data_IF_491026177808
#
_entry.id   IF_491026177808
#
_cell.length_a   1.000
_cell.length_b   1.000
_cell.length_c   1.000
_cell.angle_alpha   90.00
_cell.angle_beta   90.00
_cell.angle_gamma   90.00
#
_symmetry.space_group_name_H-M   'P 1'
#
loop_
_entity.id
_entity.type
_entity.pdbx_description
1 polymer ?
#
# COMPACT_ATOMS: atom_id res chain seq x y z
N UNK A 1 -4.30 31.10 0.86
CA UNK A 1 -4.21 30.32 1.87
C UNK A 1 -3.97 29.11 1.49
N UNK A 2 -2.69 27.96 1.32
CA UNK A 2 -2.80 26.46 0.97
C UNK A 2 -3.63 25.97 1.96
N UNK A 3 -3.96 25.31 1.05
CA UNK A 3 -5.43 23.93 0.97
C UNK A 3 -4.73 22.77 1.79
N UNK A 4 -4.38 22.93 2.87
CA UNK A 4 -3.29 21.68 3.58
C UNK A 4 -4.19 20.57 4.00
N UNK A 5 -5.51 20.36 4.24
CA UNK A 5 -6.64 19.63 4.03
C UNK A 5 -6.57 18.66 2.69
N UNK A 6 -6.90 19.68 1.52
CA UNK A 6 -7.13 19.03 0.29
C UNK A 6 -5.35 18.55 -0.03
N UNK A 7 -4.77 18.81 0.29
CA UNK A 7 -3.09 18.73 -0.20
C UNK A 7 -2.96 16.90 0.61
N UNK A 8 -3.47 17.01 1.69
CA UNK A 8 -3.25 15.64 2.73
C UNK A 8 -4.16 14.59 2.22
N UNK A 9 -5.31 15.02 1.96
CA UNK A 9 -6.15 13.89 1.01
C UNK A 9 -5.69 13.36 -0.15
N UNK A 10 -5.34 14.57 -0.77
CA UNK A 10 -4.95 13.89 -2.22
C UNK A 10 -3.55 12.92 -2.09
N UNK A 11 -2.76 13.61 -1.35
CA UNK A 11 -1.54 12.17 -1.13
C UNK A 11 -1.63 10.83 -0.68
N UNK A 12 -2.96 10.88 0.23
CA UNK A 12 -3.28 9.58 0.70
C UNK A 12 -4.75 9.11 -1.06
N UNK A 13 -5.11 9.88 -1.33
CA UNK A 13 -5.72 8.96 -2.53
C UNK A 13 -4.46 8.17 -3.67
N UNK A 14 -3.20 9.10 -3.58
CA UNK A 14 -2.57 8.47 -4.56
C UNK A 14 -2.01 6.93 -4.01
N UNK A 15 -1.67 7.41 -2.99
CA UNK A 15 -0.98 6.20 -2.02
C UNK A 15 -2.37 5.00 -2.26
N UNK A 16 -3.62 5.30 -2.14
CA UNK A 16 -4.52 4.45 -2.17
C UNK A 16 -4.76 3.67 -4.09
N UNK A 17 -4.32 4.49 -4.64
CA UNK A 17 -4.08 4.11 -5.92
C UNK A 17 -3.44 3.00 -6.21
N UNK A 18 -2.08 3.22 -5.43
CA UNK A 18 -0.92 2.41 -5.90
C UNK A 18 -1.57 1.03 -4.68
N UNK A 19 -2.16 0.93 -3.45
CA UNK A 19 -2.33 -0.48 -2.60
C UNK A 19 -3.77 -1.12 -4.01
N UNK A 20 -4.69 -0.32 -4.48
CA UNK A 20 -5.52 -0.98 -5.67
C UNK A 20 -4.53 -1.79 -6.65
N UNK A 21 -3.62 -1.29 -7.16
CA UNK A 21 -3.37 -2.26 -7.95
C UNK A 21 -2.85 -3.11 -7.78
N UNK A 22 -2.07 -3.54 -6.53
CA UNK A 22 -1.22 -3.97 -5.84
C UNK A 22 -2.11 -5.27 -5.22
N UNK A 23 -3.21 -4.64 -5.12
CA UNK A 23 -4.27 -5.99 -4.40
C UNK A 23 -4.96 -6.92 -5.45
N UNK A 24 -5.20 -5.51 -6.54
CA UNK A 24 -5.73 -6.00 -7.81
C UNK A 24 -4.88 -7.25 -8.27
N UNK A 25 -3.39 -7.29 -8.57
CA UNK A 25 -2.63 -7.70 -8.91
C UNK A 25 -2.26 -9.30 -8.37
N UNK A 26 -2.68 -8.95 -6.80
CA UNK A 26 -2.25 -9.97 -5.79
C UNK A 26 -3.60 -11.02 -5.64
N UNK A 27 -5.22 -10.66 -5.72
CA UNK A 27 -6.13 -11.06 -6.15
C UNK A 27 -6.07 -12.05 -7.84
N UNK A 28 -5.45 -11.61 -9.06
CA UNK A 28 -5.42 -12.29 -9.84
C UNK A 28 -4.45 -13.18 -10.03
N UNK A 29 -3.08 -13.12 -9.24
CA UNK A 29 -2.44 -14.12 -9.35
C UNK A 29 -2.47 -15.11 -8.79
N UNK A 30 -2.88 -15.23 -7.15
CA UNK A 30 -3.20 -16.39 -6.29
C UNK A 30 -5.14 -16.06 -6.05
N UNK A 31 -5.39 -16.12 -7.32
CA UNK A 31 -7.09 -16.89 -7.74
C UNK A 31 -7.50 -18.35 -6.82
N UNK A 32 -8.38 -18.56 -6.34
CA UNK A 32 -8.64 -19.77 -5.89
C UNK A 32 -8.28 -20.10 -4.77
N UNK A 33 -6.94 -19.21 -4.02
CA UNK A 33 -6.16 -19.59 -3.03
C UNK A 33 -6.96 -18.15 -2.11
N UNK A 34 -6.41 -18.78 -0.80
CA UNK A 34 -6.84 -18.11 0.19
C UNK A 34 -6.07 -16.48 0.03
N UNK A 35 -4.59 -15.94 -0.32
CA UNK A 35 -4.29 -15.18 -0.36
C UNK A 35 -5.45 -14.51 -1.30
N UNK A 36 -5.35 -15.15 -2.41
CA UNK A 36 -6.79 -14.19 -3.25
C UNK A 36 -7.72 -13.87 -3.10
N UNK A 37 -8.62 -14.77 -1.80
CA UNK A 37 -9.31 -14.47 -1.34
C UNK A 37 -9.34 -13.18 -0.06
N UNK A 38 -8.00 -13.25 0.39
CA UNK A 38 -7.80 -12.23 1.42
C UNK A 38 -7.88 -10.70 0.49
N UNK A 39 -7.19 -10.86 -0.47
CA UNK A 39 -6.78 -9.89 -1.68
C UNK A 39 -8.25 -9.08 -2.53
N UNK A 40 -9.01 -9.59 -2.59
CA UNK A 40 -10.57 -9.59 -2.87
C UNK A 40 -11.34 -8.83 -1.92
N UNK A 41 -11.07 -9.40 -0.98
CA UNK A 41 -11.74 -8.41 0.32
C UNK A 41 -11.34 -7.09 0.70
N UNK A 42 -10.04 -7.28 0.57
CA UNK A 42 -9.18 -6.15 0.98
C UNK A 42 -9.05 -4.81 -0.27
N UNK A 43 -9.35 -5.39 -1.71
CA UNK A 43 -9.65 -4.54 -2.59
C UNK A 43 -11.23 -3.63 -2.60
N UNK A 44 -11.94 -4.42 -1.82
CA UNK A 44 -13.42 -3.73 -1.76
C UNK A 44 -13.35 -3.16 -0.52
N UNK A 45 -12.60 -3.33 0.62
CA UNK A 45 -12.65 -2.28 1.87
C UNK A 45 -11.54 -1.01 1.49
N UNK A 46 -10.72 -0.71 0.18
CA UNK A 46 -9.66 0.28 -0.13
C UNK A 46 -10.22 0.73 -0.84
N UNK A 47 -11.48 0.16 -1.61
CA UNK A 47 -11.64 0.87 -2.13
C UNK A 47 -13.36 1.62 -1.83
N UNK A 48 -14.05 1.65 -0.51
CA UNK A 48 -15.08 1.60 0.14
C UNK A 48 -14.42 2.95 0.74
N UNK A 49 -12.79 2.77 1.28
CA UNK A 49 -12.60 4.04 2.27
C UNK A 49 -12.18 4.99 1.34
N UNK A 50 -11.33 5.04 -0.15
CA UNK A 50 -11.11 5.40 -0.97
C UNK A 50 -12.20 6.43 -1.42
N UNK A 51 -13.71 6.09 -1.63
CA UNK A 51 -14.89 7.11 -1.46
C UNK A 51 -15.11 7.29 -0.66
N UNK A 52 -15.02 7.52 0.56
CA UNK A 52 -15.04 8.51 1.68
C UNK A 52 -13.84 9.80 1.62
N UNK A 53 -12.53 9.38 0.92
CA UNK A 53 -11.68 10.47 1.01
C UNK A 53 -12.02 11.41 -0.23
N UNK A 54 -12.56 10.53 -1.50
CA UNK A 54 -13.06 11.40 -2.46
C UNK A 54 -14.11 12.15 -2.32
N UNK A 55 -14.87 11.88 -1.46
CA UNK A 55 -16.32 13.01 -1.19
C UNK A 55 -16.10 14.40 -0.08
N UNK A 56 -14.23 13.92 1.27
CA UNK A 56 -13.89 14.46 1.86
C UNK A 56 -12.69 15.59 1.10
N UNK A 57 -12.36 15.32 -0.32
CA UNK A 57 -11.77 16.16 -0.89
C UNK A 57 -12.13 17.16 -1.94
N UNK A 58 -13.48 16.70 -1.93
CA UNK A 58 -14.69 17.27 -2.94
C UNK A 58 -14.81 18.81 -1.94
N UNK A 59 -15.60 18.21 -0.60
CA UNK A 59 -15.79 19.23 0.40
C UNK A 59 -14.83 19.91 0.92
N UNK A 60 -13.25 19.45 0.54
CA UNK A 60 -12.46 19.77 0.76
C UNK A 60 -11.93 21.72 -0.44
N UNK A 61 -12.42 21.23 -1.45
CA UNK A 61 -12.16 22.40 -2.47
C UNK A 61 -10.76 22.03 -3.36
N UNK A 62 -10.51 20.62 -3.38
CA UNK A 62 -9.35 19.75 -3.77
C UNK A 62 -9.33 19.34 -5.16
N UNK A 63 -8.73 20.66 -6.04
CA UNK A 63 -8.48 19.91 -7.56
C UNK A 63 -7.92 19.07 -8.04
N UNK A 64 -8.12 18.22 -8.96
CA UNK A 64 -7.56 17.31 -9.28
C UNK A 64 -6.02 16.66 -9.87
N UNK A 65 -5.04 17.81 -10.22
CA UNK A 65 -4.26 18.05 -11.10
C UNK A 65 -3.17 17.06 -10.86
N UNK A 66 -2.57 17.24 -9.62
CA UNK A 66 -1.52 17.00 -8.60
C UNK A 66 -1.49 15.07 -8.43
N UNK A 67 -3.18 14.64 -8.32
CA UNK A 67 -3.41 13.11 -8.28
C UNK A 67 -3.28 12.61 -9.39
N UNK A 68 -3.32 13.02 -10.43
CA UNK A 68 -3.06 12.33 -11.40
C UNK A 68 -2.07 12.20 -12.01
N UNK A 69 -0.80 12.71 -11.59
CA UNK A 69 0.80 13.14 -12.01
C UNK A 69 1.05 11.89 -10.86
N UNK A 70 0.78 11.99 -9.94
CA UNK A 70 1.39 11.26 -8.48
C UNK A 70 0.79 9.52 -9.11
N UNK A 71 -0.44 9.04 -9.47
CA UNK A 71 -0.92 8.03 -10.15
C UNK A 71 -0.39 7.47 -10.89
N UNK A 72 0.06 8.04 -11.67
CA UNK A 72 0.97 7.63 -12.86
C UNK A 72 1.95 7.61 -12.28
N UNK A 73 2.79 8.23 -12.38
CA UNK A 73 3.95 7.67 -11.34
C UNK A 73 4.55 6.59 -10.42
N UNK A 74 3.43 6.45 -9.62
CA UNK A 74 2.89 4.98 -8.78
C UNK A 74 2.43 3.95 -9.36
N UNK A 75 1.59 4.24 -10.58
CA UNK A 75 1.53 3.21 -11.95
C UNK A 75 2.50 2.44 -12.56
N UNK A 76 3.64 3.24 -12.85
CA UNK A 76 5.20 2.84 -13.19
C UNK A 76 5.70 1.78 -12.05
N UNK A 77 6.09 2.17 -10.82
CA UNK A 77 6.51 1.17 -9.81
C UNK A 77 5.91 0.00 -9.73
N UNK A 78 4.42 -0.04 -9.87
CA UNK A 78 3.36 -1.21 -9.98
C UNK A 78 3.76 -2.20 -10.62
N UNK A 79 3.90 -1.69 -11.88
CA UNK A 79 4.86 -2.57 -13.40
C UNK A 79 5.94 -2.95 -12.96
N UNK A 80 6.83 -2.62 -12.28
CA UNK A 80 8.08 -2.67 -11.92
C UNK A 80 8.54 -4.50 -10.67
N UNK A 81 7.36 -3.85 -9.99
CA UNK A 81 7.11 -4.92 -8.64
C UNK A 81 6.14 -6.44 -9.57
N UNK A 82 5.74 -5.98 -10.37
CA UNK A 82 4.97 -7.71 -11.40
C UNK A 82 6.06 -7.96 -12.09
N UNK A 83 6.87 -7.39 -12.51
CA UNK A 83 8.10 -7.50 -13.45
C UNK A 83 9.09 -8.05 -12.62
N UNK A 84 9.54 -8.59 -11.39
CA UNK A 84 10.35 -8.73 -10.99
C UNK A 84 10.26 -9.82 -9.87
N UNK A 85 8.97 -10.06 -9.66
CA UNK A 85 9.13 -11.29 -8.83
C UNK A 85 9.45 -12.67 -10.00
N UNK A 86 10.73 -13.19 -9.56
CA UNK A 86 10.91 -14.56 -9.69
C UNK A 86 10.05 -15.60 -8.68
N UNK A 87 9.41 -16.06 -8.82
CA UNK A 87 7.91 -16.73 -7.85
C UNK A 87 8.92 -17.87 -7.35
N UNK A 88 9.90 -18.37 -7.27
CA UNK A 88 10.64 -19.07 -6.37
C UNK A 88 11.00 -19.00 -4.82
N UNK A 89 11.48 -18.16 -4.64
CA UNK A 89 11.90 -17.60 -2.77
C UNK A 89 10.91 -16.94 -1.69
N UNK A 90 9.49 -16.54 -2.02
CA UNK A 90 8.67 -15.62 -1.48
C UNK A 90 8.75 -14.38 -0.98
N UNK A 91 9.89 -14.18 -1.09
CA UNK A 91 10.43 -13.19 -0.78
C UNK A 91 9.67 -11.71 -1.31
N UNK A 92 9.46 -11.61 -2.72
CA UNK A 92 8.87 -10.94 -3.03
C UNK A 92 7.45 -10.48 -3.22
N UNK A 93 6.93 -12.15 -2.27
CA UNK A 93 5.40 -11.78 -1.75
C UNK A 93 5.48 -11.32 -0.45
N UNK A 94 6.73 -11.60 0.17
CA UNK A 94 6.12 -11.28 1.79
C UNK A 94 6.88 -9.23 1.54
N UNK A 95 7.55 -9.11 0.61
CA UNK A 95 7.77 -7.57 0.73
C UNK A 95 6.22 -6.57 -0.13
N UNK A 96 5.93 -7.19 -0.84
CA UNK A 96 4.23 -7.20 -1.38
C UNK A 96 3.09 -6.39 -0.39
N UNK A 97 3.45 -7.64 0.67
CA UNK A 97 2.47 -7.55 2.20
C UNK A 97 2.83 -6.51 3.36
N UNK A 98 4.06 -6.43 3.23
CA UNK A 98 4.77 -5.53 4.17
C UNK A 98 4.48 -3.99 3.65
N UNK A 99 4.68 -3.82 2.10
CA UNK A 99 4.11 -2.40 1.66
C UNK A 99 2.56 -2.26 2.09
N UNK A 100 2.21 -3.43 1.50
CA UNK A 100 0.67 -3.43 1.96
C UNK A 100 0.23 -2.82 3.40
N UNK A 101 0.76 -3.48 4.47
CA UNK A 101 0.83 -3.11 5.36
C UNK A 101 1.15 -2.05 6.16
N UNK A 102 2.08 -1.03 5.70
CA UNK A 102 2.63 -0.12 5.85
C UNK A 102 1.77 1.32 5.03
N UNK A 103 1.26 0.87 3.98
CA UNK A 103 -0.04 1.68 3.31
C UNK A 103 -1.31 2.04 4.54
N UNK A 104 -1.67 0.37 4.66
CA UNK A 104 -2.85 0.58 5.44
C UNK A 104 -2.94 1.30 7.04
N UNK A 105 -1.70 1.01 7.44
CA UNK A 105 -1.01 1.83 8.53
C UNK A 105 -1.39 3.28 8.41
N UNK A 106 -0.76 3.79 7.69
CA UNK A 106 -0.97 5.01 7.53
C UNK A 106 -2.13 5.62 6.55
N UNK A 107 -2.77 4.59 6.17
CA UNK A 107 -4.78 4.98 6.22
C UNK A 107 -5.08 4.83 7.41
N UNK A 108 -5.04 4.13 8.88
CA UNK A 108 -5.08 4.02 9.94
C UNK A 108 -5.05 5.66 10.72
N UNK A 109 -3.65 6.06 10.44
CA UNK A 109 -3.55 7.35 11.33
C UNK A 109 -3.98 8.47 10.34
N UNK A 110 -4.66 8.31 9.03
CA UNK A 110 -5.05 9.80 8.64
C UNK A 110 -6.56 9.70 9.31
N UNK A 111 -7.35 8.37 9.31
CA UNK A 111 -8.83 8.47 10.16
C UNK A 111 -8.36 8.85 11.75
N UNK A 112 -7.39 8.49 12.50
CA UNK A 112 -6.79 9.06 13.70
C UNK A 112 -7.01 10.98 14.18
N UNK A 113 -5.99 11.10 12.94
CA UNK A 113 -6.20 12.47 12.99
C UNK A 113 -7.48 13.12 12.65
N UNK A 114 -8.07 12.70 11.29
CA UNK A 114 -9.35 13.01 11.31
C UNK A 114 -10.22 13.60 12.20
N UNK A 115 -10.51 12.26 13.13
CA UNK A 115 -11.04 12.25 14.21
C UNK A 115 -10.67 13.20 15.15
N UNK A 116 -9.62 14.11 15.19
CA UNK A 116 -9.50 14.72 16.15
C UNK A 116 -9.72 15.99 15.96
N UNK A 117 -9.32 16.54 14.42
CA UNK A 117 -9.75 17.64 13.66
C UNK A 117 -10.92 17.84 13.39
N UNK A 118 -12.33 16.84 13.45
CA UNK A 118 -13.24 17.09 12.54
C UNK A 118 -14.42 17.92 13.98
N UNK A 119 -14.22 17.94 15.33
CA UNK A 119 -14.88 18.88 16.21
C UNK A 119 -14.63 20.26 15.56
N UNK A 120 -13.74 21.15 15.28
CA UNK A 120 -12.90 22.15 14.72
C UNK A 120 -13.12 22.12 12.90
N UNK A 121 -13.22 21.40 12.51
CA UNK A 121 -13.56 21.42 10.87
C UNK A 121 -14.96 21.14 10.20
N UNK A 122 -15.52 22.17 9.47
CA UNK A 122 -16.71 21.55 9.07
C UNK A 122 -16.57 20.93 7.98
N UNK A 123 -15.72 20.74 7.36
CA UNK A 123 -15.02 19.93 6.17
C UNK A 123 -15.60 18.72 6.34
N UNK A 124 -15.01 17.81 7.31
CA UNK A 124 -14.84 16.64 7.86
C UNK A 124 -15.88 15.92 8.84
N UNK A 125 -17.10 17.12 9.14
CA UNK A 125 -18.13 16.56 9.95
C UNK A 125 -19.00 15.55 9.48
N UNK A 126 -19.89 14.53 9.93
CA UNK A 126 -20.59 13.76 9.74
C UNK A 126 -20.32 12.42 8.64
N UNK A 127 -18.64 11.97 9.30
CA UNK A 127 -18.01 11.38 8.87
C UNK A 127 -17.75 10.36 10.06
N UNK A 128 -18.44 8.83 10.21
CA UNK A 128 -17.48 8.23 11.65
C UNK A 128 -16.06 8.07 11.42
N UNK A 129 -15.24 8.72 11.50
CA UNK A 129 -13.92 8.59 11.64
C UNK A 129 -13.49 6.77 12.59
N UNK A 130 -13.93 7.09 13.58
CA UNK A 130 -13.23 5.94 14.90
C UNK A 130 -14.08 4.82 13.87
N UNK A 131 -14.81 4.31 13.73
CA UNK A 131 -15.39 3.27 12.86
C UNK A 131 -14.50 2.75 11.42
N UNK A 132 -13.78 3.94 10.86
CA UNK A 132 -12.73 3.92 9.63
C UNK A 132 -11.71 3.65 10.34
N UNK A 133 -11.06 3.91 11.21
CA UNK A 133 -9.92 3.39 12.14
C UNK A 133 -10.10 2.01 12.80
N UNK A 134 -10.72 1.86 13.15
CA UNK A 134 -11.14 0.03 13.56
C UNK A 134 -11.47 -0.85 11.96
N UNK A 135 -11.74 -0.34 10.96
CA UNK A 135 -11.87 -0.93 9.90
C UNK A 135 -10.36 -0.94 9.44
N UNK A 136 -9.72 -0.23 9.19
CA UNK A 136 -8.07 -0.12 9.11
C UNK A 136 -7.39 -0.85 9.77
N UNK A 137 -7.39 -0.86 11.34
CA UNK A 137 -6.57 -1.68 12.12
C UNK A 137 -7.10 -3.11 11.78
N UNK A 138 -8.34 -3.62 11.60
CA UNK A 138 -9.09 -5.01 11.51
C UNK A 138 -8.38 -5.31 9.74
N UNK A 139 -8.12 -4.32 8.77
CA UNK A 139 -7.56 -4.83 7.38
C UNK A 139 -6.08 -4.82 8.03
N UNK A 140 -5.25 -4.24 8.36
CA UNK A 140 -3.99 -4.39 9.24
C UNK A 140 -3.36 -5.44 9.90
N UNK A 141 -4.39 -6.03 10.48
CA UNK A 141 -3.80 -7.25 11.43
C UNK A 141 -3.99 -8.79 10.63
N UNK A 142 -5.14 -8.42 9.72
CA UNK A 142 -4.68 -9.52 8.57
C UNK A 142 -4.00 -10.10 7.09
N UNK A 143 -3.35 -8.72 6.97
CA UNK A 143 -2.27 -8.43 6.32
C UNK A 143 -1.31 -8.86 7.45
N UNK A 144 -0.77 -8.25 8.41
CA UNK A 144 0.75 -8.44 9.14
C UNK A 144 0.17 -10.11 9.80
N UNK A 145 -0.83 -10.66 10.00
CA UNK A 145 -0.70 -12.02 10.14
C UNK A 145 -0.31 -12.73 8.95
N UNK A 146 -0.71 -12.43 7.36
CA UNK A 146 -0.53 -13.31 6.45
C UNK A 146 0.98 -12.96 6.16
N UNK A 147 1.52 -11.75 6.29
CA UNK A 147 2.90 -11.64 6.37
C UNK A 147 4.08 -12.08 7.00
N UNK A 148 3.63 -12.54 8.39
CA UNK A 148 4.43 -12.73 9.72
C UNK A 148 4.35 -14.45 9.08
N UNK A 149 3.26 -14.95 8.68
CA UNK A 149 3.17 -16.66 8.23
C UNK A 149 4.45 -16.78 7.27
N UNK A 150 4.56 -15.94 6.25
CA UNK A 150 5.56 -16.09 5.60
C UNK A 150 7.14 -15.78 5.77
N UNK A 151 7.13 -14.64 6.78
CA UNK A 151 8.20 -14.62 6.93
C UNK A 151 9.01 -15.76 7.70
N UNK A 152 7.85 -16.63 8.52
CA UNK A 152 8.28 -17.89 8.86
C UNK A 152 9.02 -19.18 7.78
N UNK A 153 8.18 -19.19 6.80
CA UNK A 153 8.78 -19.81 5.45
C UNK A 153 9.82 -19.12 5.01
N UNK A 154 10.11 -17.75 4.52
CA UNK A 154 10.85 -17.25 3.91
C UNK A 154 11.86 -17.08 4.81
N UNK A 155 12.23 -16.98 6.10
CA UNK A 155 13.81 -16.39 6.90
C UNK A 155 13.74 -17.51 7.49
N UNK A 156 12.59 -18.81 8.17
CA UNK A 156 12.91 -19.68 9.01
C UNK A 156 13.81 -20.53 8.66
N UNK A 157 14.85 -21.19 9.18
CA UNK A 157 15.89 -22.15 8.77
C UNK A 157 15.05 -23.05 8.42
N UNK A 158 14.44 -23.83 7.56
CA UNK A 158 14.91 -25.01 7.11
C UNK A 158 15.17 -25.45 6.15
N UNK A 159 16.18 -26.19 7.09
CA UNK A 159 17.37 -26.24 5.67
C UNK A 159 17.03 -27.61 5.25
N UNK A 160 15.93 -28.47 5.24
CA UNK A 160 15.57 -29.90 5.17
C UNK A 160 14.69 -30.00 4.36
N UNK A 161 13.71 -29.64 3.70
CA UNK A 161 12.87 -29.90 2.33
C UNK A 161 12.21 -28.77 1.74
N UNK A 162 13.39 -28.33 0.80
CA UNK A 162 13.36 -27.16 0.25
C UNK A 162 12.94 -27.53 -1.42
N UNK A 163 12.18 -28.39 -1.75
CA UNK A 163 11.51 -29.08 -2.66
C UNK A 163 10.33 -29.04 -2.98
N UNK A 164 9.59 -29.23 -2.13
CA UNK A 164 7.98 -29.55 -2.18
C UNK A 164 6.90 -28.39 -1.73
N UNK A 165 7.48 -28.25 -0.47
CA UNK A 165 6.40 -27.69 0.08
C UNK A 165 6.63 -25.72 0.20
N UNK A 166 7.51 -25.03 -0.70
CA UNK A 166 7.38 -24.29 -1.09
C UNK A 166 6.69 -24.20 -2.22
N UNK A 167 6.84 -24.92 -3.41
CA UNK A 167 6.38 -24.84 -4.42
C UNK A 167 5.02 -24.47 -4.23
N UNK A 168 3.84 -25.17 -3.15
CA UNK A 168 2.59 -24.79 -3.20
C UNK A 168 2.18 -23.72 -2.82
N UNK A 169 2.85 -23.18 -1.44
CA UNK A 169 2.60 -21.67 -1.13
C UNK A 169 2.74 -20.45 -2.18
N UNK A 170 3.82 -20.47 -3.01
CA UNK A 170 4.07 -19.44 -3.72
C UNK A 170 4.02 -19.77 -5.42
N UNK A 171 3.39 -20.77 -5.97
CA UNK A 171 3.24 -21.00 -6.88
C UNK A 171 1.83 -20.19 -7.62
N UNK A 172 2.36 -19.31 -8.59
CA UNK A 172 1.21 -18.43 -9.21
C UNK A 172 0.59 -19.84 -10.17
N UNK A 173 -0.92 -19.55 -10.78
CA UNK A 173 -1.24 -20.72 -11.53
C UNK A 173 -0.42 -20.78 -12.81
N UNK A 174 -0.10 -21.62 -13.18
CA UNK A 174 0.99 -21.50 -14.52
C UNK A 174 0.59 -20.45 -15.85
N UNK A 175 0.38 -19.37 -16.12
CA UNK A 175 1.04 -18.71 -17.24
C UNK A 175 2.37 -19.14 -17.68
N UNK A 176 2.43 -19.70 -19.37
CA UNK A 176 3.74 -19.83 -19.71
C UNK A 176 3.78 -18.20 -20.32
N UNK A 177 4.75 -17.82 -20.30
CA UNK A 177 5.80 -16.87 -21.13
C UNK A 177 6.91 -16.74 -20.53
N UNK A 178 7.86 -16.47 -21.14
CA UNK A 178 9.14 -16.67 -20.87
C UNK A 178 9.72 -15.05 -20.74
N UNK A 179 10.80 -14.96 -20.20
CA UNK A 179 11.42 -13.58 -20.15
C UNK A 179 11.96 -13.35 -19.06
N UNK A 180 13.30 -13.70 -18.79
CA UNK A 180 14.46 -13.60 -17.30
C UNK A 180 15.04 -11.78 -17.43
N UNK A 181 14.77 -11.36 -15.78
CA UNK A 181 15.43 -9.88 -15.92
C UNK A 181 15.82 -10.10 -14.08
N UNK A 182 16.74 -9.45 -13.85
CA UNK A 182 17.54 -9.92 -12.56
C UNK A 182 17.42 -8.62 -11.23
N UNK A 183 17.81 -9.35 -9.59
CA UNK A 183 16.69 -9.30 -8.48
C UNK A 183 16.81 -7.84 -8.61
N UNK A 184 17.88 -6.82 -8.89
CA UNK A 184 18.35 -5.45 -8.25
C UNK A 184 17.68 -4.06 -7.91
N UNK A 185 16.42 -4.57 -8.43
CA UNK A 185 15.16 -3.64 -8.48
C UNK A 185 14.20 -3.08 -7.14
N UNK A 186 14.39 -4.27 -6.56
CA UNK A 186 13.51 -3.70 -4.91
C UNK A 186 13.76 -3.18 -3.57
N UNK A 187 15.47 -2.98 -3.54
CA UNK A 187 15.99 -2.06 -2.34
C UNK A 187 15.72 -1.00 -3.20
N UNK A 188 15.27 -0.69 -4.23
CA UNK A 188 15.61 0.93 -4.38
C UNK A 188 13.64 1.65 -4.40
N UNK A 189 13.36 0.59 -4.12
CA UNK A 189 11.39 1.17 -3.63
C UNK A 189 11.65 1.75 -2.40
N UNK A 190 11.69 0.74 -1.77
CA UNK A 190 12.28 1.58 0.02
C UNK A 190 12.48 2.82 -0.03
N UNK A 191 13.79 3.12 -0.70
CA UNK A 191 14.36 4.35 -0.36
C UNK A 191 13.43 6.06 -0.94
N UNK A 192 12.90 5.10 -1.82
CA UNK A 192 11.70 6.10 -2.46
C UNK A 192 11.13 6.92 -2.15
N UNK A 193 9.81 5.80 -1.22
CA UNK A 193 8.80 6.14 -0.55
C UNK A 193 9.47 6.89 0.64
N UNK A 194 10.08 6.15 1.33
CA UNK A 194 11.12 7.03 2.62
C UNK A 194 11.15 8.55 1.89
N UNK A 195 11.74 8.82 0.98
CA UNK A 195 12.58 10.04 0.11
C UNK A 195 11.16 10.90 -0.39
N UNK A 196 10.06 10.15 -0.73
CA UNK A 196 9.04 10.84 -0.69
C UNK A 196 8.33 11.56 0.01
N UNK A 197 7.76 10.89 0.79
CA UNK A 197 7.06 11.02 2.38
C UNK A 197 8.05 12.33 3.04
N UNK A 198 9.39 12.31 3.37
CA UNK A 198 10.07 13.02 3.55
C UNK A 198 10.89 14.13 3.26
N UNK A 199 10.93 14.08 1.63
CA UNK A 199 11.42 14.96 0.92
C UNK A 199 11.21 16.58 1.22
N UNK A 200 10.14 17.45 1.36
CA UNK A 200 9.82 18.49 1.59
C UNK A 200 9.82 18.80 2.52
N UNK A 201 10.10 17.54 3.87
CA UNK A 201 10.53 18.20 5.30
C UNK A 201 11.53 18.04 5.34
N UNK A 202 12.19 17.37 4.79
CA UNK A 202 14.07 17.44 4.62
C UNK A 202 14.15 18.61 3.99
N UNK A 203 13.92 18.79 3.06
CA UNK A 203 14.42 19.99 2.52
C UNK A 203 14.53 21.25 3.27
N UNK A 204 13.03 21.12 4.10
CA UNK A 204 13.16 22.13 4.93
C UNK A 204 14.18 22.69 6.35
N UNK A 205 14.14 21.07 6.43
CA UNK A 205 15.37 20.71 7.66
C UNK A 205 16.63 21.31 7.26
N UNK A 206 16.86 20.48 5.97
CA UNK A 206 18.65 21.28 5.63
C UNK A 206 18.80 22.89 5.55
N UNK A 207 17.23 23.37 5.07
CA UNK A 207 17.43 24.78 4.79
C UNK A 207 17.46 25.40 6.10
N UNK A 208 17.03 25.04 7.25
CA UNK A 208 16.77 25.90 8.57
C UNK A 208 18.37 25.45 9.65
N UNK A 209 19.29 24.23 8.89
CA UNK A 209 20.23 23.69 9.09
C UNK A 209 21.24 25.15 8.55
N UNK A 210 21.11 25.67 7.99
CA UNK A 210 22.14 26.26 6.92
C UNK A 210 22.09 27.90 7.25
N UNK A 211 20.88 28.03 8.12
CA UNK A 211 20.76 29.46 8.61
C UNK A 211 21.81 29.41 9.52
#
# INVERSE_FOLDING_TARGET
MSNLLGTYINDHLAGSAYAIDLVEFLRDTYEGQELGQLAAWLLAEIKADREVLEGLRERAGGGSSKAKEMAAWLGQKVSRLKLGHTANDGLGLFEALEFLEIGIHGKLELWRAFAVAAPANPQLRGVDFEHLANRAEKQRSEVENRRLHLAHIVFGQAKVQRGARSREVFAPPRRSTAGGHTPLAVGLAFAVVAAVAMGPDLVRYMKIRAM
#
